data_IF_957672898553
#
_entry.id   IF_957672898553
#
_cell.length_a   1.000
_cell.length_b   1.000
_cell.length_c   1.000
_cell.angle_alpha   90.00
_cell.angle_beta   90.00
_cell.angle_gamma   90.00
#
_symmetry.space_group_name_H-M   'P 1'
#
loop_
_entity.id
_entity.type
_entity.pdbx_description
1 polymer ?
#
# COMPACT_ATOMS: atom_id res chain seq x y z
N UNK A 1 -20.53 1.80 -46.91
CA UNK A 1 -19.80 1.23 -45.47
C UNK A 1 -18.96 1.78 -45.12
N UNK A 2 -19.86 1.73 -43.40
CA UNK A 2 -18.85 3.24 -42.58
C UNK A 2 -18.11 1.95 -41.43
N UNK A 3 -17.22 1.38 -41.73
CA UNK A 3 -16.09 0.90 -40.59
C UNK A 3 -16.12 1.61 -39.46
N UNK A 4 -16.61 1.02 -38.51
CA UNK A 4 -16.70 1.93 -36.97
C UNK A 4 -16.18 0.65 -36.13
N UNK A 5 -14.73 0.97 -36.78
CA UNK A 5 -13.12 0.15 -35.57
C UNK A 5 -13.94 0.41 -34.13
N UNK A 6 -14.23 0.36 -33.33
CA UNK A 6 -15.07 0.50 -32.17
C UNK A 6 -14.05 -0.78 -31.13
N UNK A 7 -12.61 0.14 -31.08
CA UNK A 7 -11.62 -0.61 -30.56
C UNK A 7 -11.74 -0.58 -28.75
N UNK A 8 -11.67 -1.98 -28.47
CA UNK A 8 -11.82 -2.22 -26.86
C UNK A 8 -10.76 -0.83 -26.18
N UNK A 9 -10.83 0.02 -25.51
CA UNK A 9 -10.88 1.10 -24.54
C UNK A 9 -11.31 0.88 -23.22
N UNK A 10 -12.84 0.29 -22.96
CA UNK A 10 -13.09 0.09 -21.58
C UNK A 10 -12.87 -0.94 -20.81
N UNK A 11 -11.68 -2.06 -21.14
CA UNK A 11 -11.55 -3.08 -20.13
C UNK A 11 -10.07 -2.03 -19.13
N UNK A 12 -9.25 -1.85 -20.04
CA UNK A 12 -8.17 -1.10 -18.80
C UNK A 12 -9.01 -0.07 -18.06
N UNK A 13 -9.14 0.53 -18.07
CA UNK A 13 -9.99 1.97 -17.63
C UNK A 13 -10.97 1.27 -16.12
N UNK A 14 -11.77 -0.25 -16.17
CA UNK A 14 -12.70 -0.54 -15.48
C UNK A 14 -11.59 -1.51 -14.37
N UNK A 15 -10.78 -2.44 -15.41
CA UNK A 15 -9.32 -2.98 -13.80
C UNK A 15 -8.74 -2.00 -13.47
N UNK A 16 -8.35 -0.73 -13.39
CA UNK A 16 -8.05 0.36 -12.82
C UNK A 16 -8.56 1.01 -11.44
N UNK A 17 -10.04 0.96 -12.37
CA UNK A 17 -10.88 1.70 -11.06
C UNK A 17 -11.03 0.93 -9.86
N UNK A 18 -11.18 -0.75 -10.98
CA UNK A 18 -11.39 -2.18 -9.17
C UNK A 18 -10.37 -2.26 -8.72
N UNK A 19 -8.29 -1.84 -9.16
CA UNK A 19 -7.57 -2.43 -8.29
C UNK A 19 -7.24 -0.91 -7.56
N UNK A 20 -7.79 0.54 -7.65
CA UNK A 20 -7.63 1.28 -6.78
C UNK A 20 -9.22 1.15 -5.71
N UNK A 21 -10.19 0.69 -5.51
CA UNK A 21 -11.19 0.49 -4.64
C UNK A 21 -10.69 -0.88 -3.83
N UNK A 22 -9.91 -1.57 -4.35
CA UNK A 22 -9.15 -3.01 -3.45
C UNK A 22 -8.16 -2.57 -2.43
N UNK A 23 -7.51 -1.57 -3.00
CA UNK A 23 -6.12 -0.99 -2.44
C UNK A 23 -6.95 0.03 -1.20
N UNK A 24 -7.94 0.78 -1.44
CA UNK A 24 -8.51 1.34 -0.11
C UNK A 24 -9.28 0.65 0.49
N UNK A 25 -10.08 0.09 0.35
CA UNK A 25 -10.80 -1.09 0.92
C UNK A 25 -9.72 -1.89 2.04
N UNK A 26 -8.43 -2.55 1.46
CA UNK A 26 -7.21 -3.04 2.41
C UNK A 26 -6.25 -2.22 2.84
N UNK A 27 -6.01 -0.96 2.88
CA UNK A 27 -5.47 -0.25 3.52
C UNK A 27 -6.62 0.29 4.63
N UNK A 28 -7.51 0.43 4.34
CA UNK A 28 -8.84 1.40 5.47
C UNK A 28 -8.60 0.01 6.86
N UNK A 29 -8.40 -1.19 5.89
CA UNK A 29 -8.90 -2.43 6.86
C UNK A 29 -7.48 -2.40 7.80
N UNK A 30 -6.31 -2.20 7.50
CA UNK A 30 -4.87 -2.46 7.96
C UNK A 30 -4.92 -0.94 8.85
N UNK A 31 -5.79 0.17 8.63
CA UNK A 31 -5.35 1.37 9.48
C UNK A 31 -6.10 1.15 10.92
N UNK A 32 -7.57 0.13 10.44
CA UNK A 32 -8.48 0.16 11.68
C UNK A 32 -8.35 -1.30 12.09
N UNK A 33 -7.09 -1.74 11.95
CA UNK A 33 -6.75 -3.22 12.66
C UNK A 33 -6.84 -3.14 14.11
N UNK A 34 -7.88 -3.68 14.68
CA UNK A 34 -8.09 -3.74 16.59
C UNK A 34 -6.91 -4.81 17.12
N UNK A 35 -6.05 -5.53 16.59
CA UNK A 35 -5.23 -6.37 17.57
C UNK A 35 -3.91 -6.89 16.42
N UNK A 36 -2.66 -7.26 17.04
CA UNK A 36 -1.43 -7.14 16.27
C UNK A 36 -1.77 -8.48 15.42
N UNK A 37 -2.77 -9.85 15.33
CA UNK A 37 -2.70 -10.37 14.51
C UNK A 37 -3.68 -10.34 13.35
N UNK A 38 -4.59 -9.55 13.28
CA UNK A 38 -5.36 -8.68 12.65
C UNK A 38 -4.51 -8.08 11.61
N UNK A 39 -3.56 -6.82 12.41
CA UNK A 39 -2.89 -6.35 11.40
C UNK A 39 -1.76 -6.87 10.61
N UNK A 40 -1.01 -8.06 11.02
CA UNK A 40 -0.65 -8.89 10.36
C UNK A 40 -1.47 -9.59 9.41
N UNK A 41 -2.47 -9.84 9.59
CA UNK A 41 -3.41 -10.50 8.32
C UNK A 41 -3.26 -9.74 7.46
N UNK A 42 -3.77 -8.46 7.66
CA UNK A 42 -4.09 -7.23 6.78
C UNK A 42 -3.01 -6.55 6.05
N UNK A 43 -2.05 -6.90 6.42
CA UNK A 43 -0.70 -6.39 6.24
C UNK A 43 0.14 -7.43 5.11
N UNK A 44 -0.71 -8.85 5.43
CA UNK A 44 -0.74 -10.17 4.32
C UNK A 44 -1.33 -9.96 3.46
N UNK A 45 -2.86 -9.38 3.53
CA UNK A 45 -3.73 -9.40 2.34
C UNK A 45 -3.53 -7.81 1.68
N UNK A 46 -2.70 -7.25 1.70
CA UNK A 46 -2.87 -6.15 1.10
C UNK A 46 -1.20 -6.14 0.18
N UNK A 47 -0.39 -7.10 0.83
CA UNK A 47 0.92 -7.17 0.24
C UNK A 47 0.53 -8.47 -1.08
N UNK A 48 0.04 -9.67 -0.90
CA UNK A 48 -0.81 -10.03 -2.16
C UNK A 48 -1.29 -9.53 -3.05
N UNK A 49 -1.87 -8.47 -2.82
CA UNK A 49 -2.71 -7.81 -3.50
C UNK A 49 -2.11 -6.86 -4.31
N UNK A 50 -1.07 -6.42 -3.92
CA UNK A 50 0.08 -5.24 -4.38
C UNK A 50 0.80 -6.54 -5.80
N UNK A 51 1.13 -7.42 -5.42
CA UNK A 51 1.88 -8.51 -5.57
C UNK A 51 1.04 -9.25 -7.16
N UNK A 52 -0.30 -9.28 -6.82
CA UNK A 52 -1.47 -9.62 -7.82
C UNK A 52 -1.40 -8.70 -8.86
N UNK A 53 -1.35 -7.52 -8.60
CA UNK A 53 -1.59 -6.44 -9.75
C UNK A 53 -0.24 -6.13 -10.22
N UNK A 54 1.02 -6.53 -9.80
CA UNK A 54 2.28 -6.31 -10.35
C UNK A 54 2.79 -4.90 -9.76
N UNK A 55 2.16 -4.75 -8.53
CA UNK A 55 2.06 -3.71 -8.05
C UNK A 55 3.77 -3.64 -7.40
N UNK A 56 4.43 -2.09 -7.19
CA UNK A 56 5.50 -1.76 -6.62
C UNK A 56 5.08 -0.52 -5.63
N UNK A 57 6.17 -0.98 -4.39
CA UNK A 57 5.32 0.42 -3.31
C UNK A 57 6.74 1.16 -3.33
N UNK A 58 6.47 2.84 -2.39
CA UNK A 58 7.49 2.94 -1.51
C UNK A 58 6.72 3.36 -0.14
N UNK A 59 8.16 2.95 0.91
CA UNK A 59 7.19 3.35 1.99
C UNK A 59 8.69 4.37 2.75
N UNK A 60 7.17 5.11 3.62
CA UNK A 60 8.40 6.14 4.70
C UNK A 60 7.57 6.01 5.95
N UNK A 61 8.72 6.33 7.06
CA UNK A 61 8.13 6.07 7.94
C UNK A 61 8.11 7.82 8.62
N UNK A 62 7.16 8.73 8.90
CA UNK A 62 6.89 9.61 9.67
C UNK A 62 7.67 9.78 11.37
N UNK A 63 8.54 10.77 11.57
CA UNK A 63 8.43 10.47 13.26
C UNK A 63 7.94 11.52 13.92
N UNK A 64 7.49 11.47 15.41
CA UNK A 64 7.06 12.59 16.06
C UNK A 64 7.61 13.83 15.73
N UNK A 65 8.68 14.01 15.24
CA UNK A 65 9.43 15.41 15.22
C UNK A 65 9.23 15.59 13.83
N UNK A 66 7.98 14.89 12.87
CA UNK A 66 7.60 15.33 10.92
C UNK A 66 8.38 14.95 10.24
N UNK A 67 9.72 14.13 11.00
CA UNK A 67 10.82 14.15 9.49
C UNK A 67 10.40 12.76 8.69
N UNK A 68 10.33 13.13 7.83
CA UNK A 68 10.70 11.52 7.13
C UNK A 68 11.58 10.83 6.66
N UNK A 69 11.46 9.16 7.35
CA UNK A 69 12.31 8.36 7.14
C UNK A 69 12.20 7.14 6.29
N UNK A 70 12.82 7.45 5.49
CA UNK A 70 13.19 5.29 4.29
C UNK A 70 13.39 4.19 5.22
N UNK A 71 12.57 3.20 5.31
CA UNK A 71 12.40 2.10 6.22
C UNK A 71 13.46 1.41 5.41
N UNK A 72 13.83 1.09 4.59
CA UNK A 72 14.68 0.20 4.00
C UNK A 72 16.03 0.83 4.39
N UNK A 73 16.43 1.46 4.88
CA UNK A 73 17.21 2.02 4.77
C UNK A 73 18.06 1.99 6.60
N UNK A 74 17.36 2.10 7.55
CA UNK A 74 17.41 2.78 8.93
C UNK A 74 17.10 1.07 10.23
N UNK A 75 18.65 1.05 10.74
CA UNK A 75 18.91 0.10 11.97
C UNK A 75 18.06 0.61 12.83
N UNK A 76 17.21 -0.03 12.96
CA UNK A 76 15.66 -0.52 13.82
C UNK A 76 15.58 0.14 15.68
N UNK A 77 16.87 1.07 15.83
CA UNK A 77 16.45 1.24 17.32
C UNK A 77 16.30 2.74 18.20
N UNK A 78 16.68 3.33 17.27
CA UNK A 78 16.01 5.30 18.29
C UNK A 78 15.32 6.11 17.83
N UNK A 79 14.35 5.63 16.73
CA UNK A 79 13.53 6.77 16.38
C UNK A 79 12.21 6.33 16.71
N UNK A 80 11.09 6.85 17.18
CA UNK A 80 9.82 6.83 17.41
C UNK A 80 9.07 7.11 16.01
N UNK A 81 8.64 6.39 15.31
CA UNK A 81 7.74 6.57 14.01
C UNK A 81 6.19 6.96 14.62
N UNK A 82 5.43 7.64 14.33
CA UNK A 82 4.73 8.18 14.94
C UNK A 82 3.24 7.47 13.78
N UNK A 83 3.69 7.48 12.47
CA UNK A 83 2.93 6.69 11.49
C UNK A 83 3.79 6.59 9.90
N UNK A 84 3.19 5.62 9.14
CA UNK A 84 3.90 5.22 7.94
C UNK A 84 2.90 5.92 6.75
N UNK A 85 3.25 6.17 5.84
CA UNK A 85 2.95 6.19 4.20
C UNK A 85 3.34 5.27 3.24
N UNK A 86 2.74 5.09 2.33
CA UNK A 86 2.74 3.96 1.54
C UNK A 86 2.58 4.41 0.11
N UNK A 87 3.38 4.63 -0.64
CA UNK A 87 2.79 4.94 -2.34
C UNK A 87 2.79 3.44 -3.04
N UNK A 88 1.80 3.42 -3.90
CA UNK A 88 1.86 1.93 -4.43
C UNK A 88 1.66 2.24 -5.96
N UNK A 89 2.20 1.70 -6.68
CA UNK A 89 2.30 1.92 -8.11
C UNK A 89 1.88 0.64 -8.59
N UNK A 90 1.47 0.43 -9.63
CA UNK A 90 0.99 -0.69 -10.69
C UNK A 90 0.39 0.27 -12.31
N UNK A 91 1.25 -0.61 -13.21
CA UNK A 91 0.80 -0.18 -14.15
C UNK A 91 1.14 1.50 -14.44
N UNK A 92 0.72 2.34 -15.06
CA UNK A 92 0.23 3.93 -15.08
C UNK A 92 0.08 4.80 -14.31
N UNK A 93 -0.64 3.88 -12.70
CA UNK A 93 -1.07 4.28 -11.66
C UNK A 93 -0.60 4.57 -9.99
N UNK A 94 -0.96 4.83 -9.48
CA UNK A 94 -0.45 5.45 -8.53
C UNK A 94 -1.66 5.64 -7.20
N UNK A 95 -1.50 4.97 -5.89
CA UNK A 95 -2.36 5.11 -4.50
C UNK A 95 -1.76 5.61 -3.44
N UNK A 96 -1.87 6.84 -3.09
CA UNK A 96 -1.16 7.17 -1.71
C UNK A 96 -1.97 6.42 -0.45
N UNK A 97 -1.55 5.60 0.39
CA UNK A 97 -1.77 5.10 1.35
C UNK A 97 -1.46 5.84 2.85
N UNK A 98 -1.58 6.25 3.49
CA UNK A 98 -1.47 7.51 4.88
C UNK A 98 -2.20 6.95 6.09
N UNK A 99 -0.90 7.62 7.06
CA UNK A 99 -1.60 7.47 8.21
C UNK A 99 -1.74 6.51 8.80
N UNK A 100 -0.61 5.35 8.65
CA UNK A 100 -1.30 4.13 9.24
C UNK A 100 -0.28 4.21 10.51
N UNK A 101 -0.93 3.82 11.81
CA UNK A 101 -0.36 3.56 13.42
C UNK A 101 0.14 2.35 13.63
N UNK A 102 0.95 1.33 13.22
CA UNK A 102 1.39 0.21 13.58
C UNK A 102 0.78 -0.06 14.79
N UNK A 103 0.18 -0.87 15.41
CA UNK A 103 0.16 -1.67 16.69
C UNK A 103 1.57 -1.94 17.23
N UNK A 104 2.18 -3.14 15.94
CA UNK A 104 3.65 -3.04 16.71
C UNK A 104 4.38 -3.01 15.48
N UNK A 105 5.58 -2.11 15.71
CA UNK A 105 6.39 -1.30 14.92
C UNK A 105 7.28 -2.59 14.05
N UNK A 106 7.59 -3.64 14.66
CA UNK A 106 7.91 -4.75 14.06
C UNK A 106 7.37 -5.35 12.94
N UNK A 107 5.75 -5.13 12.43
CA UNK A 107 4.76 -5.28 11.73
C UNK A 107 5.19 -4.39 10.17
N UNK A 108 5.93 -3.30 10.84
CA UNK A 108 6.61 -2.48 9.51
C UNK A 108 7.36 -3.49 8.23
N UNK A 109 7.81 -4.42 9.07
CA UNK A 109 9.01 -4.90 8.22
C UNK A 109 8.37 -6.29 7.69
N UNK A 110 7.18 -6.41 7.76
CA UNK A 110 6.25 -7.87 7.21
C UNK A 110 6.46 -6.78 5.52
N UNK A 111 6.09 -6.01 5.27
CA UNK A 111 6.41 -5.63 3.30
C UNK A 111 7.21 -6.20 3.10
N UNK A 112 8.42 -6.25 3.68
CA UNK A 112 9.77 -6.61 3.00
C UNK A 112 10.23 -7.92 3.06
N UNK A 113 9.28 -8.47 3.49
CA UNK A 113 9.54 -10.03 3.27
C UNK A 113 9.51 -10.57 2.27
N UNK A 114 9.92 -11.22 1.33
CA UNK A 114 9.78 -11.80 0.12
C UNK A 114 9.62 -13.53 0.59
#
# INVERSE_FOLDING_TARGET
MKNILLITFFSLSLLNCNSKKQLEYKWDKLTNADSEQVEIKRIEELSDFISKIDGHFKMNGITQSKDTLNLLTQTKDSVKIDHINLIIYWKENSFHAKNWKPINQNNIYLFFRE
#
